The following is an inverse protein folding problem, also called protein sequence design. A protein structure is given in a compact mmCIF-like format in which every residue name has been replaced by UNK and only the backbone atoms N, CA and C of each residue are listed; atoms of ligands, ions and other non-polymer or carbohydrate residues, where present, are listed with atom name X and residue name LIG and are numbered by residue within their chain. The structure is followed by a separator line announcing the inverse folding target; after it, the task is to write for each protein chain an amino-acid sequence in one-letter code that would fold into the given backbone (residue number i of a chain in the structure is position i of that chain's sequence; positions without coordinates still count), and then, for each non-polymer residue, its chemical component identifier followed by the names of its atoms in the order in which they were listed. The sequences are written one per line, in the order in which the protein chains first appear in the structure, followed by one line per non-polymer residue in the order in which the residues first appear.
data_IF_019438768331
#
_entry.id   IF_019438768331
#
_cell.length_a   1.000
_cell.length_b   1.000
_cell.length_c   1.000
_cell.angle_alpha   90.00
_cell.angle_beta   90.00
_cell.angle_gamma   90.00
#
_symmetry.space_group_name_H-M   'P 1'
#
loop_
_entity.id
_entity.type
_entity.pdbx_description
1 polymer ?
#
# COMPACT_ATOMS: atom_id res chain seq x y z
N UNK A 1 12.25 -18.23 -3.26
CA UNK A 1 12.36 -17.23 -4.16
C UNK A 1 11.44 -16.83 -5.30
N UNK A 2 10.76 -17.39 -5.81
CA UNK A 2 9.51 -17.22 -6.92
C UNK A 2 8.70 -16.03 -6.18
N UNK A 3 8.21 -16.14 -5.01
CA UNK A 3 7.16 -15.22 -4.82
C UNK A 3 7.89 -13.49 -4.75
N UNK A 4 9.25 -13.24 -4.24
CA UNK A 4 9.96 -12.12 -4.75
C UNK A 4 9.75 -11.35 -5.95
N UNK A 5 10.68 -12.39 -7.09
CA UNK A 5 10.16 -12.42 -8.45
C UNK A 5 9.15 -11.87 -9.28
N UNK A 6 7.81 -12.30 -8.40
CA UNK A 6 6.83 -12.33 -9.13
C UNK A 6 6.10 -10.54 -8.42
N UNK A 7 7.14 -10.48 -7.03
CA UNK A 7 6.33 -9.24 -6.49
C UNK A 7 6.38 -7.95 -7.69
N UNK A 8 8.06 -7.99 -8.24
CA UNK A 8 8.70 -7.34 -8.52
C UNK A 8 8.53 -6.95 -10.29
N UNK A 9 7.51 -7.93 -10.39
CA UNK A 9 7.05 -7.97 -12.12
C UNK A 9 5.55 -6.96 -11.65
N UNK A 10 5.06 -6.73 -10.17
CA UNK A 10 4.00 -6.19 -10.44
C UNK A 10 4.06 -4.88 -10.85
N UNK A 11 3.01 -3.55 -11.30
CA UNK A 11 3.05 -2.17 -11.09
C UNK A 11 2.34 -1.72 -9.27
N UNK A 12 1.76 -2.68 -8.90
CA UNK A 12 1.35 -1.99 -7.09
C UNK A 12 1.04 -3.40 -6.97
N UNK A 13 1.30 -3.78 -5.62
CA UNK A 13 0.62 -4.89 -4.71
C UNK A 13 -0.20 -4.06 -3.86
N UNK A 14 -1.32 -4.51 -3.55
CA UNK A 14 -2.31 -4.32 -2.71
C UNK A 14 -2.43 -5.33 -1.41
N UNK A 15 -2.25 -5.26 -0.36
CA UNK A 15 -2.44 -5.90 0.73
C UNK A 15 -2.30 -5.34 1.95
N UNK A 16 -2.71 -6.21 3.33
CA UNK A 16 -2.65 -5.60 4.73
C UNK A 16 -1.07 -5.78 5.40
N UNK A 17 -1.29 -5.50 6.30
CA UNK A 17 0.16 -5.62 6.96
C UNK A 17 0.78 -6.99 7.68
N UNK A 18 1.59 -7.12 6.41
CA UNK A 18 1.82 -8.53 6.29
C UNK A 18 3.08 -9.18 5.61
N UNK A 19 3.69 -10.02 6.02
CA UNK A 19 5.03 -10.02 5.26
C UNK A 19 5.62 -10.52 3.75
N UNK A 20 4.49 -10.47 2.82
CA UNK A 20 4.29 -9.91 1.71
C UNK A 20 4.21 -9.07 1.31
N UNK A 21 3.21 -8.02 2.03
CA UNK A 21 3.60 -6.33 1.51
C UNK A 21 4.96 -5.58 2.21
N UNK A 22 5.24 -6.47 2.72
CA UNK A 22 6.71 -5.54 3.17
C UNK A 22 7.86 -6.04 2.31
N UNK A 23 8.00 -7.33 2.31
CA UNK A 23 8.89 -7.96 0.77
C UNK A 23 8.61 -7.23 -0.44
N UNK A 24 7.20 -6.92 -0.73
CA UNK A 24 6.80 -5.91 -1.67
C UNK A 24 7.45 -4.66 -1.63
N UNK A 25 7.07 -4.36 -0.67
CA UNK A 25 8.27 -2.97 -0.44
C UNK A 25 9.61 -3.00 -0.82
N UNK A 26 9.97 -3.99 -0.40
CA UNK A 26 11.65 -4.39 -0.23
C UNK A 26 12.52 -4.23 -1.18
N UNK A 27 11.49 -5.25 -2.55
CA UNK A 27 11.95 -5.86 -3.98
C UNK A 27 11.65 -4.33 -4.78
N UNK A 28 11.44 -3.23 -4.27
CA UNK A 28 10.89 -2.00 -4.88
C UNK A 28 9.46 -1.79 -5.78
N UNK A 29 8.56 -2.81 -5.13
CA UNK A 29 7.49 -3.02 -5.93
C UNK A 29 6.39 -1.23 -5.16
N UNK A 30 5.62 -0.56 -5.88
CA UNK A 30 4.86 -0.11 -5.70
C UNK A 30 3.82 -0.68 -3.97
N UNK A 31 3.77 -0.27 -3.10
CA UNK A 31 2.66 -0.55 -2.09
C UNK A 31 1.01 -0.44 -2.11
N UNK A 32 0.06 -0.64 -1.63
CA UNK A 32 -0.86 -0.30 -0.92
C UNK A 32 -1.17 -1.18 0.39
N UNK A 33 -0.85 -0.32 1.63
CA UNK A 33 -1.31 -1.20 2.44
C UNK A 33 -2.45 -0.57 3.17
N UNK A 34 -3.23 -1.57 4.05
CA UNK A 34 -4.54 -1.95 4.46
C UNK A 34 -4.56 -1.99 5.33
N UNK A 35 -4.54 -0.99 6.15
CA UNK A 35 -3.94 -0.96 7.70
C UNK A 35 -5.48 -0.63 8.28
N UNK A 36 -5.74 -1.96 9.58
CA UNK A 36 -7.16 -1.94 10.33
C UNK A 36 -6.42 -1.69 11.76
N UNK A 37 -5.99 -2.82 12.58
CA UNK A 37 -5.86 -2.80 13.72
C UNK A 37 -4.21 -2.79 14.41
N UNK A 38 -3.62 -2.96 13.38
CA UNK A 38 -2.23 -2.71 13.39
C UNK A 38 -1.46 -1.33 13.14
N UNK A 39 -0.22 -0.85 13.77
CA UNK A 39 -0.02 0.25 14.47
C UNK A 39 0.85 0.87 12.36
N UNK A 40 0.41 2.04 11.89
CA UNK A 40 1.09 1.76 10.24
C UNK A 40 2.77 2.84 10.74
N UNK A 41 2.29 3.94 12.16
CA UNK A 41 3.59 4.00 12.44
C UNK A 41 5.49 2.69 12.98
N UNK A 42 4.65 2.01 13.46
CA UNK A 42 4.94 1.03 13.65
C UNK A 42 5.95 0.15 13.08
N UNK A 43 4.77 -0.56 12.03
CA UNK A 43 4.97 -1.54 11.13
C UNK A 43 4.44 -1.20 9.49
N UNK A 44 4.46 0.24 9.44
CA UNK A 44 4.44 0.37 7.96
C UNK A 44 5.79 0.20 7.17
N UNK A 45 5.33 0.34 5.70
CA UNK A 45 6.46 -0.04 4.61
C UNK A 45 7.91 0.63 4.68
N UNK A 46 8.99 0.01 5.27
CA UNK A 46 10.21 0.29 5.62
C UNK A 46 11.01 1.02 4.26
N UNK A 47 11.00 0.26 3.43
CA UNK A 47 11.63 1.19 2.08
C UNK A 47 11.19 1.85 1.06
N UNK A 48 11.87 2.47 0.77
CA UNK A 48 11.83 3.76 -0.86
C UNK A 48 11.04 3.40 -1.89
N UNK A 49 10.29 2.26 -1.77
CA UNK A 49 9.05 1.93 -2.97
C UNK A 49 8.35 3.00 -2.42
N UNK A 50 7.10 3.38 -3.78
CA UNK A 50 5.93 4.58 -3.16
C UNK A 50 5.01 3.39 -2.51
N UNK A 51 3.90 4.12 -1.46
CA UNK A 51 3.33 3.27 -0.41
C UNK A 51 2.46 4.47 -0.17
N UNK A 52 1.37 3.87 -0.35
CA UNK A 52 0.00 4.43 0.40
C UNK A 52 -0.60 3.75 1.28
N UNK A 53 -1.43 4.12 2.41
CA UNK A 53 -1.67 4.05 4.07
C UNK A 53 -2.89 4.44 3.63
N UNK A 54 -3.77 3.25 3.95
CA UNK A 54 -5.33 3.01 3.46
C UNK A 54 -5.80 3.15 5.11
N UNK A 55 -6.43 3.41 5.60
CA UNK A 55 -7.05 3.51 7.15
C UNK A 55 -8.45 3.54 6.97
N UNK A 56 -9.41 2.98 7.52
CA UNK A 56 -10.62 3.56 7.92
C UNK A 56 -10.99 4.60 8.21
N UNK A 57 -12.06 5.45 7.39
CA UNK A 57 -12.60 6.91 8.10
C UNK A 57 -12.63 7.16 9.00
N UNK A 58 -12.32 8.39 10.28
CA UNK A 58 -12.18 8.84 11.73
C UNK A 58 -10.89 7.68 11.89
N UNK A 59 -9.98 6.68 11.52
CA UNK A 59 -9.29 6.21 12.27
C UNK A 59 -8.03 7.21 12.62
N UNK A 60 -7.40 7.09 13.83
CA UNK A 60 -6.06 7.43 14.42
C UNK A 60 -4.70 7.87 13.37
N UNK A 61 -3.81 8.24 13.67
CA UNK A 61 -2.24 7.46 12.73
C UNK A 61 -2.55 6.30 13.28
N UNK A 62 -2.09 6.40 14.03
CA UNK A 62 -1.76 5.12 15.25
C UNK A 62 -2.47 3.87 14.81
N UNK A 63 -3.45 3.51 13.73
CA UNK A 63 -4.02 2.49 13.49
C UNK A 63 -5.23 2.19 14.89
N UNK A 64 -5.93 1.30 14.69
CA UNK A 64 -6.68 1.00 15.76
C UNK A 64 -8.30 0.32 15.47
N UNK A 65 -8.65 0.59 14.13
CA UNK A 65 -9.74 0.08 13.98
C UNK A 65 -10.17 -0.95 13.59
N UNK A 66 -11.01 -1.52 13.08
CA UNK A 66 -11.45 -2.59 12.05
C UNK A 66 -10.85 -2.67 10.82
N UNK A 67 -10.00 -3.43 10.49
CA UNK A 67 -10.30 -3.48 8.55
C UNK A 67 -11.63 -3.48 8.12
N UNK A 68 -12.61 -4.63 8.54
CA UNK A 68 -13.64 -4.21 8.00
C UNK A 68 -14.39 -3.08 7.91
N UNK A 69 -14.08 -2.08 8.17
CA UNK A 69 -14.74 -0.79 8.26
C UNK A 69 -13.71 0.13 6.99
N UNK A 70 -12.77 -0.77 6.20
CA UNK A 70 -12.79 0.36 4.44
C UNK A 70 -13.95 -0.15 4.08
N UNK A 71 -14.47 0.96 3.04
CA UNK A 71 -15.48 0.56 2.59
C UNK A 71 -14.73 0.10 1.04
N UNK A 72 -14.85 -0.91 0.09
CA UNK A 72 -14.22 -1.19 -0.81
C UNK A 72 -13.67 -0.62 -2.44
N UNK A 73 -15.17 0.63 -2.18
CA UNK A 73 -15.27 1.83 -3.24
C UNK A 73 -14.61 2.59 -3.07
N UNK A 74 -14.15 3.28 -1.52
CA UNK A 74 -13.19 4.46 -1.29
C UNK A 74 -12.15 3.65 -1.35
N UNK A 75 -11.70 2.55 -1.08
CA UNK A 75 -10.32 1.76 -1.36
C UNK A 75 -10.04 1.97 -2.62
N UNK A 76 -10.53 1.33 -3.68
CA UNK A 76 -10.61 1.66 -5.16
C UNK A 76 -10.28 2.89 -5.73
N UNK A 77 -11.12 3.77 -5.07
CA UNK A 77 -10.98 5.31 -5.84
C UNK A 77 -9.23 5.78 -5.47
N UNK A 78 -9.09 5.69 -4.01
CA UNK A 78 -7.82 5.90 -3.50
C UNK A 78 -6.54 5.18 -4.55
N UNK A 79 -6.85 3.82 -4.80
CA UNK A 79 -5.43 3.31 -5.48
C UNK A 79 -5.70 3.98 -7.29
N UNK A 80 -7.01 4.11 -7.60
CA UNK A 80 -6.93 4.38 -9.12
C UNK A 80 -6.23 6.15 -9.13
N UNK A 81 -6.44 6.69 -8.22
CA UNK A 81 -6.20 8.03 -8.22
C UNK A 81 -4.51 8.74 -8.40
N UNK A 82 -4.42 7.40 -7.03
CA UNK A 82 -2.79 7.38 -6.79
C UNK A 82 -1.71 6.24 -8.13
N UNK A 83 -2.35 5.82 -8.73
CA UNK A 83 -1.87 5.15 -10.23
C UNK A 83 -1.54 6.35 -11.17
N UNK A 84 -2.55 6.98 -11.17
CA UNK A 84 -3.06 8.30 -11.92
C UNK A 84 -1.69 8.95 -11.56
N UNK A 85 -1.42 9.68 -10.45
CA UNK A 85 -0.51 10.20 -9.94
C UNK A 85 0.83 9.52 -10.34
N UNK A 86 0.96 8.50 -10.39
CA UNK A 86 2.05 8.16 -10.78
C UNK A 86 2.95 7.86 -11.98
N UNK A 87 1.67 7.10 -13.25
CA UNK A 87 1.73 7.32 -14.45
C UNK A 87 2.00 9.08 -14.89
N UNK A 88 1.51 10.38 -14.25
CA UNK A 88 1.78 11.28 -14.65
C UNK A 88 3.29 11.91 -14.54
N UNK A 89 4.03 11.27 -13.99
CA UNK A 89 5.83 11.34 -14.11
C UNK A 89 6.72 11.27 -14.84
N UNK A 90 6.12 10.38 -15.82
CA UNK A 90 6.69 9.80 -17.03
C UNK A 90 6.18 10.80 -18.38
N UNK A 91 6.85 11.90 -18.06
CA UNK A 91 6.96 12.64 -19.35
C UNK A 91 7.55 13.56 -18.93
N UNK A 92 9.08 13.12 -19.28
CA UNK A 92 10.32 14.44 -19.59
C UNK A 92 11.31 13.91 -20.59
N UNK A 93 11.31 13.79 -21.87
CA UNK A 93 12.49 13.60 -22.91
C UNK A 93 13.15 12.60 -22.50
#
# INVERSE_FOLDING_TARGET
RELAGELAACDLVVGNDTGGMHLANAVGTSVAVLFGPTNPLVTGPFFDAPRINIQPEGCPPEGGSSIQSLEPGAVADQLVESLQAQTGVCNVD
#
